data_IF_819322027911
#
_entry.id   IF_819322027911
#
_cell.length_a   1.000
_cell.length_b   1.000
_cell.length_c   1.000
_cell.angle_alpha   90.00
_cell.angle_beta   90.00
_cell.angle_gamma   90.00
#
_symmetry.space_group_name_H-M   'P 1'
#
loop_
_entity.id
_entity.type
_entity.pdbx_description
1 polymer ?
#
# COMPACT_ATOMS: atom_id res chain seq x y z
N UNK A 1 30.09 -44.92 -1.03
CA UNK A 1 28.51 -44.55 -0.98
C UNK A 1 28.12 -43.30 -0.25
N UNK A 2 28.06 -42.58 -1.08
CA UNK A 2 27.70 -41.25 -1.61
C UNK A 2 26.30 -40.75 -0.94
N UNK A 3 25.46 -40.67 -0.13
CA UNK A 3 24.16 -40.09 0.15
C UNK A 3 23.84 -38.82 -0.38
N UNK A 4 23.48 -38.72 -1.85
CA UNK A 4 22.75 -37.33 -2.44
C UNK A 4 21.48 -37.14 -1.79
N UNK A 5 21.64 -36.05 -1.23
CA UNK A 5 20.83 -35.34 -0.18
C UNK A 5 20.09 -34.18 -1.66
N UNK A 6 18.92 -34.76 -2.06
CA UNK A 6 18.03 -33.62 -3.03
C UNK A 6 17.16 -32.65 -1.74
N UNK A 7 17.47 -31.23 -2.21
CA UNK A 7 16.96 -30.31 -1.72
C UNK A 7 15.86 -29.99 -2.48
N UNK A 8 14.57 -30.42 -2.19
CA UNK A 8 13.31 -30.31 -2.91
C UNK A 8 12.93 -28.81 -2.35
N UNK A 9 13.29 -27.85 -3.86
CA UNK A 9 12.90 -26.25 -3.90
C UNK A 9 11.56 -26.47 -4.29
N UNK A 10 10.38 -26.20 -3.31
CA UNK A 10 9.20 -26.41 -3.66
C UNK A 10 9.25 -25.13 -4.57
N UNK A 11 8.45 -25.53 -5.52
CA UNK A 11 8.49 -24.32 -6.76
C UNK A 11 7.50 -23.12 -6.50
N UNK A 12 7.38 -21.86 -7.08
CA UNK A 12 6.85 -20.78 -6.50
C UNK A 12 5.50 -20.88 -6.20
N UNK A 13 4.76 -21.04 -6.80
CA UNK A 13 3.00 -21.63 -7.44
C UNK A 13 2.71 -22.41 -6.21
N UNK A 14 3.54 -23.20 -5.51
CA UNK A 14 3.41 -24.46 -3.98
C UNK A 14 3.10 -22.96 -2.89
N UNK A 15 3.94 -22.19 -3.06
CA UNK A 15 3.69 -21.48 -1.68
C UNK A 15 2.51 -20.26 -2.08
N UNK A 16 2.47 -19.67 -2.98
CA UNK A 16 1.11 -18.71 -3.55
C UNK A 16 -0.13 -19.59 -2.94
N UNK A 17 -0.32 -21.45 -3.04
CA UNK A 17 -1.22 -22.07 -3.20
C UNK A 17 -1.32 -22.20 -1.43
N UNK A 18 -0.90 -22.21 -0.71
CA UNK A 18 -0.29 -22.54 0.89
C UNK A 18 -1.03 -21.21 1.53
N UNK A 19 -0.52 -20.19 0.92
CA UNK A 19 -0.43 -18.74 1.64
C UNK A 19 -2.31 -18.52 1.28
N UNK A 20 -2.78 -19.22 -0.36
CA UNK A 20 -4.29 -18.65 -0.13
C UNK A 20 -5.20 -20.12 0.50
N UNK A 21 -4.55 -21.40 0.73
CA UNK A 21 -5.43 -22.20 1.10
C UNK A 21 -5.46 -21.93 3.00
N UNK A 22 -4.62 -21.40 3.33
CA UNK A 22 -4.43 -20.48 4.33
C UNK A 22 -5.69 -19.23 5.00
N UNK A 23 -5.58 -18.53 3.79
CA UNK A 23 -6.76 -17.82 3.53
C UNK A 23 -8.12 -17.78 3.16
N UNK A 24 -8.40 -18.90 2.71
CA UNK A 24 -9.83 -20.04 2.52
C UNK A 24 -10.22 -20.79 3.09
N UNK A 25 -9.43 -21.38 3.98
CA UNK A 25 -10.23 -22.55 5.02
C UNK A 25 -10.65 -21.55 6.73
N UNK A 26 -11.84 -21.64 6.90
CA UNK A 26 -12.18 -21.13 8.04
C UNK A 26 -11.59 -22.17 9.51
N UNK A 27 -11.37 -20.72 9.92
CA UNK A 27 -10.03 -21.03 11.08
C UNK A 27 -11.20 -22.35 12.03
N UNK A 28 -10.32 -23.41 12.79
CA UNK A 28 -11.24 -23.78 14.22
C UNK A 28 -11.27 -22.72 15.02
N UNK A 29 -12.40 -23.09 15.71
CA UNK A 29 -12.50 -22.41 16.83
C UNK A 29 -11.57 -22.72 17.93
N UNK A 30 -10.72 -21.72 18.80
CA UNK A 30 -10.06 -22.16 19.19
C UNK A 30 -10.48 -22.85 20.28
N UNK A 31 -9.06 -24.27 20.70
CA UNK A 31 -8.45 -24.63 21.63
C UNK A 31 -7.20 -25.80 21.21
N UNK A 32 -6.17 -25.33 21.26
CA UNK A 32 -4.91 -26.02 21.46
C UNK A 32 -3.78 -25.57 21.26
N UNK A 33 -3.42 -25.28 21.98
CA UNK A 33 -1.89 -24.70 22.25
C UNK A 33 -0.62 -25.56 21.36
N UNK A 34 0.49 -24.65 20.95
CA UNK A 34 1.85 -25.48 20.40
C UNK A 34 2.23 -26.33 18.92
N UNK A 35 1.86 -24.70 18.03
CA UNK A 35 2.83 -24.94 16.75
C UNK A 35 3.36 -23.74 16.28
N UNK A 36 4.60 -23.81 16.06
CA UNK A 36 5.40 -22.60 15.63
C UNK A 36 4.62 -22.34 14.11
N UNK A 37 3.63 -21.31 13.64
CA UNK A 37 3.23 -20.67 13.33
C UNK A 37 4.22 -19.46 12.34
N UNK A 38 4.86 -19.70 11.28
CA UNK A 38 5.49 -18.84 10.27
C UNK A 38 4.54 -17.27 10.39
N UNK A 39 5.74 -16.35 10.64
CA UNK A 39 4.98 -14.95 11.33
C UNK A 39 3.62 -14.13 9.75
N UNK A 40 2.78 -14.99 9.45
CA UNK A 40 1.82 -13.98 8.48
C UNK A 40 0.71 -14.05 9.35
N UNK A 41 0.52 -14.57 11.05
CA UNK A 41 -0.61 -14.35 11.67
C UNK A 41 -0.34 -13.13 12.65
N UNK A 42 0.54 -12.32 12.36
CA UNK A 42 1.03 -10.71 13.18
C UNK A 42 0.78 -9.72 12.25
N UNK A 43 0.08 -10.05 11.08
CA UNK A 43 -0.47 -9.03 10.07
C UNK A 43 -2.41 -9.35 10.09
N UNK A 44 -2.74 -8.39 11.29
CA UNK A 44 -3.94 -8.36 11.71
C UNK A 44 -4.76 -7.58 10.41
N UNK A 45 -5.63 -8.66 9.80
CA UNK A 45 -6.38 -8.73 8.18
C UNK A 45 -7.76 -7.79 8.91
N UNK A 46 -8.12 -7.82 10.50
CA UNK A 46 -8.94 -7.18 10.51
C UNK A 46 -9.31 -6.03 11.66
N UNK A 47 -7.99 -5.82 11.89
CA UNK A 47 -7.74 -4.84 13.17
C UNK A 47 -7.23 -3.45 12.62
N UNK A 48 -7.59 -2.47 12.88
CA UNK A 48 -7.40 -1.23 12.57
C UNK A 48 -6.15 -0.82 13.42
N UNK A 49 -5.11 -2.17 13.58
CA UNK A 49 -3.78 -2.11 14.35
C UNK A 49 -2.77 -1.42 13.43
N UNK A 50 -2.31 -0.73 13.34
CA UNK A 50 -1.62 0.57 12.28
C UNK A 50 -1.01 1.93 13.41
N UNK A 51 -0.20 2.44 12.90
CA UNK A 51 0.27 4.00 13.51
C UNK A 51 -0.67 4.39 13.95
N UNK A 52 -2.19 4.86 13.38
CA UNK A 52 -3.35 5.65 12.98
C UNK A 52 -3.17 6.99 13.36
N UNK A 53 -2.47 7.38 12.17
CA UNK A 53 -1.87 8.60 11.91
C UNK A 53 -2.69 9.84 11.36
N UNK A 54 -3.43 9.18 10.94
CA UNK A 54 -4.82 9.78 10.70
C UNK A 54 -6.29 9.47 10.80
N UNK A 55 -6.80 10.10 11.63
CA UNK A 55 -8.01 9.32 11.73
C UNK A 55 -9.16 8.90 11.33
N UNK A 56 -9.98 8.24 11.30
CA UNK A 56 -10.93 7.55 10.60
C UNK A 56 -11.83 6.85 11.01
N UNK A 57 -13.57 7.39 10.52
CA UNK A 57 -14.55 6.43 11.25
C UNK A 57 -15.23 5.63 10.01
N UNK A 58 -16.29 4.36 9.78
CA UNK A 58 -16.70 4.37 9.05
C UNK A 58 -17.92 4.69 9.20
N UNK A 59 -18.40 5.35 8.26
CA UNK A 59 -20.07 6.12 7.80
C UNK A 59 -21.14 5.26 7.92
N UNK A 60 -22.13 5.64 8.98
CA UNK A 60 -23.31 5.03 8.57
C UNK A 60 -24.26 4.75 7.26
N UNK A 61 -24.88 4.31 7.25
CA UNK A 61 -26.46 4.39 6.03
C UNK A 61 -26.83 5.90 6.30
N UNK A 62 -27.14 6.36 7.25
CA UNK A 62 -28.01 7.72 7.56
C UNK A 62 -27.08 8.97 6.97
N UNK A 63 -25.81 8.81 7.76
CA UNK A 63 -25.12 9.83 6.85
C UNK A 63 -24.65 9.71 5.67
N UNK A 64 -24.89 8.72 4.51
CA UNK A 64 -24.60 8.97 2.96
C UNK A 64 -25.75 9.47 2.03
N UNK A 65 -26.83 9.65 2.67
CA UNK A 65 -28.54 10.15 2.96
C UNK A 65 -28.30 11.85 2.38
N UNK A 66 -27.83 12.18 3.29
CA UNK A 66 -27.52 13.78 3.20
C UNK A 66 -26.46 14.19 2.08
N UNK A 67 -25.65 13.84 1.21
CA UNK A 67 -24.62 14.02 0.52
C UNK A 67 -24.65 13.43 -1.00
N UNK A 68 -25.58 12.43 -1.33
CA UNK A 68 -25.23 12.24 -2.42
C UNK A 68 -26.77 11.22 -3.12
N UNK A 69 -27.65 11.27 -3.68
CA UNK A 69 -29.29 10.83 -3.68
C UNK A 69 -29.34 9.42 -5.09
N UNK A 70 -27.60 9.51 -6.15
CA UNK A 70 -28.21 9.04 -6.98
C UNK A 70 -27.18 8.00 -7.26
N UNK A 71 -26.67 7.45 -6.15
CA UNK A 71 -25.83 6.21 -6.90
C UNK A 71 -25.71 4.73 -5.28
N UNK A 72 -26.73 4.81 -4.98
CA UNK A 72 -26.99 3.96 -3.73
C UNK A 72 -26.53 1.86 -4.34
N UNK A 73 -25.67 2.02 -5.06
CA UNK A 73 -25.69 0.29 -5.41
C UNK A 73 -25.30 -0.53 -4.15
N UNK A 74 -26.10 -0.54 -2.75
CA UNK A 74 -25.94 -1.38 -1.26
C UNK A 74 -24.82 -2.54 -1.45
N UNK A 75 -23.78 -3.11 -1.88
CA UNK A 75 -23.16 -4.15 -1.74
C UNK A 75 -23.32 -3.99 -0.68
N UNK A 76 -23.84 -5.24 -0.03
CA UNK A 76 -23.11 -5.20 1.42
C UNK A 76 -21.64 -5.96 2.12
N UNK A 77 -20.83 -5.55 1.07
CA UNK A 77 -19.22 -5.85 1.01
C UNK A 77 -18.36 -4.35 1.08
N UNK A 78 -19.01 -3.12 0.81
CA UNK A 78 -18.41 -2.20 1.07
C UNK A 78 -18.91 -1.10 2.01
N UNK A 79 -17.64 -0.58 2.76
CA UNK A 79 -17.90 0.86 3.59
C UNK A 79 -17.55 1.73 3.29
N UNK A 80 -17.53 3.03 3.32
CA UNK A 80 -17.33 4.11 3.24
C UNK A 80 -16.41 4.46 4.45
N UNK A 81 -15.44 5.28 4.41
CA UNK A 81 -14.81 5.81 5.78
C UNK A 81 -14.47 7.02 5.57
N UNK A 82 -14.85 8.31 6.52
CA UNK A 82 -14.30 9.47 6.44
C UNK A 82 -13.20 9.14 6.89
N UNK A 83 -11.96 10.08 6.69
CA UNK A 83 -10.53 10.25 7.12
C UNK A 83 -10.70 11.57 7.66
N UNK A 84 -10.56 12.31 8.73
CA UNK A 84 -10.05 13.61 8.87
C UNK A 84 -8.57 13.57 9.07
N UNK A 85 -8.12 14.43 8.08
CA UNK A 85 -6.96 14.74 7.85
C UNK A 85 -6.33 16.26 8.75
N UNK A 86 -5.75 15.95 9.84
CA UNK A 86 -4.95 16.62 10.84
C UNK A 86 -4.20 17.56 10.23
N UNK A 87 -4.83 18.66 9.18
CA UNK A 87 -4.35 20.00 8.58
C UNK A 87 -5.66 20.92 8.51
N UNK A 88 -5.64 22.06 9.04
CA UNK A 88 -7.05 23.29 9.86
C UNK A 88 -7.55 23.36 8.30
N UNK A 89 -8.76 23.24 8.31
CA UNK A 89 -9.63 23.34 7.28
C UNK A 89 -9.33 22.23 6.00
N UNK A 90 -8.52 21.64 6.37
CA UNK A 90 -8.73 20.85 5.18
C UNK A 90 -10.25 19.70 5.25
N UNK A 91 -10.87 19.28 3.77
CA UNK A 91 -11.80 18.71 3.42
C UNK A 91 -11.75 17.41 4.20
N UNK A 92 -12.73 16.92 4.72
CA UNK A 92 -13.13 15.06 4.62
C UNK A 92 -12.62 14.45 3.28
N UNK A 93 -11.72 13.41 3.82
CA UNK A 93 -11.37 12.45 2.76
C UNK A 93 -12.97 11.31 2.88
N UNK A 94 -13.29 10.68 1.71
CA UNK A 94 -13.91 9.54 1.98
C UNK A 94 -13.65 8.42 0.97
N UNK A 95 -13.26 7.61 1.82
CA UNK A 95 -12.62 6.10 0.94
C UNK A 95 -13.57 4.64 1.09
N UNK A 96 -13.91 4.34 0.32
CA UNK A 96 -14.92 3.21 -0.05
C UNK A 96 -13.69 1.85 -0.13
N UNK A 97 -14.11 1.25 0.74
CA UNK A 97 -13.01 -0.44 0.94
C UNK A 97 -13.91 -1.31 1.27
N UNK A 98 -13.53 -2.50 0.50
CA UNK A 98 -13.97 -3.97 0.89
C UNK A 98 -14.10 -4.09 2.09
N UNK A 99 -15.02 -4.27 3.21
CA UNK A 99 -15.34 -4.91 4.44
C UNK A 99 -14.94 -6.47 4.57
N UNK A 100 -14.96 -7.23 3.48
CA UNK A 100 -14.41 -8.38 3.46
C UNK A 100 -12.78 -8.57 3.39
N UNK A 101 -12.41 -9.50 4.64
CA UNK A 101 -11.09 -9.34 4.42
C UNK A 101 -10.16 -10.85 3.93
N UNK A 102 -11.22 -11.78 3.35
CA UNK A 102 -11.17 -12.67 2.52
C UNK A 102 -11.36 -12.78 1.17
N UNK A 103 -10.63 -13.62 0.22
CA UNK A 103 -10.61 -13.38 -1.08
C UNK A 103 -11.56 -14.62 -1.40
N UNK A 104 -12.20 -14.48 -2.35
CA UNK A 104 -13.65 -15.18 -3.29
C UNK A 104 -12.56 -15.78 -4.20
N UNK A 105 -13.26 -17.27 -4.85
CA UNK A 105 -12.97 -17.39 -6.29
C UNK A 105 -12.68 -16.76 -7.47
N UNK A 106 -13.93 -15.44 -7.43
CA UNK A 106 -13.39 -14.49 -8.31
C UNK A 106 -12.12 -13.31 -8.47
N UNK A 107 -11.82 -13.52 -7.38
CA UNK A 107 -10.57 -12.58 -6.92
C UNK A 107 -9.67 -13.43 -7.32
N UNK A 108 -9.85 -14.61 -7.15
CA UNK A 108 -8.41 -15.71 -7.50
C UNK A 108 -8.40 -15.80 -8.65
N UNK A 109 -9.58 -15.71 -9.41
CA UNK A 109 -9.07 -15.39 -11.12
C UNK A 109 -8.48 -14.58 -11.90
N UNK A 110 -9.28 -13.87 -10.87
CA UNK A 110 -8.75 -12.33 -11.45
C UNK A 110 -6.93 -12.35 -11.12
N UNK A 111 -6.27 -12.63 -10.03
CA UNK A 111 -5.07 -12.87 -9.70
C UNK A 111 -4.48 -13.52 -10.83
N UNK A 112 -4.61 -15.08 -10.74
CA UNK A 112 -4.13 -15.64 -12.40
C UNK A 112 -4.35 -15.22 -13.76
N UNK A 113 -5.14 -14.48 -13.72
CA UNK A 113 -5.31 -13.73 -15.14
C UNK A 113 -4.16 -12.97 -15.52
N UNK A 114 -3.86 -11.93 -14.34
CA UNK A 114 -3.36 -11.02 -14.16
C UNK A 114 -1.61 -11.07 -14.05
N UNK A 115 -1.61 -11.92 -13.17
CA UNK A 115 -0.20 -12.43 -12.39
C UNK A 115 0.00 -11.46 -11.18
N UNK A 116 -1.46 -11.33 -10.88
CA UNK A 116 -0.78 -10.17 -9.44
C UNK A 116 -1.38 -10.82 -7.99
N UNK A 117 -0.98 -10.27 -7.04
CA UNK A 117 -1.68 -10.59 -5.35
C UNK A 117 -3.20 -9.77 -5.34
N UNK A 118 -3.62 -10.51 -4.41
CA UNK A 118 -4.47 -9.81 -3.65
C UNK A 118 -4.75 -8.69 -2.20
N UNK A 119 -3.18 -9.19 -1.95
CA UNK A 119 -3.13 -7.93 -0.91
C UNK A 119 -3.50 -6.85 -0.83
N UNK A 120 -3.59 -5.86 -1.61
CA UNK A 120 -3.92 -4.45 -2.03
C UNK A 120 -5.72 -4.52 -1.95
N UNK A 121 -6.28 -5.41 -1.75
CA UNK A 121 -7.67 -5.75 -1.65
C UNK A 121 -8.43 -6.01 -0.58
N UNK A 122 -7.67 -6.85 0.23
CA UNK A 122 -7.72 -7.84 1.46
C UNK A 122 -7.41 -7.21 2.59
N UNK A 123 -6.40 -6.72 2.20
CA UNK A 123 -4.99 -6.04 3.78
C UNK A 123 -5.01 -4.82 3.46
N UNK A 124 -5.19 -3.68 4.89
CA UNK A 124 -4.92 -2.20 5.04
C UNK A 124 -3.16 -3.02 5.65
N UNK A 125 -2.12 -1.94 5.11
CA UNK A 125 -0.79 -2.02 5.11
C UNK A 125 -0.70 -1.18 6.13
N UNK A 126 0.01 -1.12 7.44
CA UNK A 126 0.79 0.10 8.09
C UNK A 126 1.37 1.28 7.41
N UNK A 127 2.21 0.77 6.36
CA UNK A 127 3.16 1.63 5.46
C UNK A 127 2.07 2.56 4.83
N UNK A 128 0.67 2.46 4.75
CA UNK A 128 0.04 3.29 4.22
C UNK A 128 -0.30 4.65 4.15
N UNK A 129 -1.04 3.89 6.00
CA UNK A 129 -1.20 5.38 7.33
C UNK A 129 0.22 6.37 7.22
N UNK A 130 1.39 5.79 7.29
CA UNK A 130 2.85 6.05 7.37
C UNK A 130 2.93 7.05 5.90
N UNK A 131 2.66 6.41 4.66
CA UNK A 131 3.11 7.48 3.43
C UNK A 131 2.44 8.21 3.64
N UNK A 132 0.90 8.20 3.68
CA UNK A 132 0.14 9.05 3.48
C UNK A 132 0.09 10.51 4.72
N UNK A 133 0.23 10.14 5.97
CA UNK A 133 0.99 11.21 6.57
C UNK A 133 2.38 12.08 6.48
N UNK A 134 3.07 11.39 5.84
CA UNK A 134 4.40 12.11 5.67
C UNK A 134 4.19 12.76 4.14
N UNK A 135 3.36 12.17 3.30
CA UNK A 135 2.85 13.46 2.03
C UNK A 135 2.09 14.21 3.15
N UNK A 136 1.39 14.24 3.86
CA UNK A 136 0.45 15.69 4.21
C UNK A 136 1.46 16.60 4.98
N UNK A 137 2.52 15.67 5.84
CA UNK A 137 3.13 16.71 6.83
C UNK A 137 4.33 17.08 5.56
N UNK A 138 4.49 17.45 4.51
CA UNK A 138 5.45 17.73 3.33
C UNK A 138 5.03 17.89 2.43
N UNK A 139 3.54 18.63 1.64
CA UNK A 139 2.54 18.98 1.16
C UNK A 139 3.69 19.88 -0.26
N UNK A 140 4.50 20.58 0.39
CA UNK A 140 5.69 21.47 -0.54
C UNK A 140 6.23 21.16 -1.35
N UNK A 141 6.59 20.10 -1.02
CA UNK A 141 7.46 18.43 -1.94
C UNK A 141 6.67 18.61 -3.59
N UNK A 142 5.53 18.67 -3.23
CA UNK A 142 4.52 18.28 -4.70
C UNK A 142 4.09 19.12 -5.36
N UNK A 143 4.10 20.58 -5.02
CA UNK A 143 3.67 21.93 -5.35
C UNK A 143 4.45 21.53 -7.23
N UNK A 144 3.32 21.72 -7.64
CA UNK A 144 3.73 21.74 -9.46
C UNK A 144 4.57 20.84 -9.88
N UNK A 145 4.48 19.35 -9.67
CA UNK A 145 4.90 18.32 -9.37
C UNK A 145 3.79 17.12 -10.11
N UNK A 146 4.49 16.06 -10.92
CA UNK A 146 3.52 14.87 -11.55
C UNK A 146 4.10 14.17 -10.84
N UNK A 147 2.93 13.51 -9.95
CA UNK A 147 3.30 12.30 -9.19
C UNK A 147 2.41 10.97 -9.57
N UNK A 148 3.21 10.11 -9.49
CA UNK A 148 2.17 8.79 -9.35
C UNK A 148 2.84 7.79 -7.95
N UNK A 149 1.68 6.97 -7.69
CA UNK A 149 1.63 6.03 -6.58
C UNK A 149 1.27 4.59 -6.88
N UNK A 150 2.84 3.47 -7.03
CA UNK A 150 2.62 2.90 -7.20
C UNK A 150 2.41 1.72 -5.74
N UNK A 151 1.13 0.44 -6.79
CA UNK A 151 0.59 -0.63 -5.48
C UNK A 151 -0.46 0.20 -4.80
N UNK A 152 -1.18 1.51 -5.15
CA UNK A 152 -1.73 1.81 -4.27
C UNK A 152 -2.90 1.13 -3.40
N UNK A 153 -3.37 0.80 -3.52
CA UNK A 153 -4.33 -0.08 -2.30
C UNK A 153 -5.61 0.55 -2.84
N UNK A 154 -6.19 1.03 -1.77
CA UNK A 154 -7.64 1.98 -1.92
C UNK A 154 -6.87 3.25 -2.31
N UNK A 155 -5.57 4.02 -2.23
CA UNK A 155 -5.06 5.11 -2.93
C UNK A 155 -5.21 6.18 -1.73
N UNK A 156 -4.93 5.93 -0.36
CA UNK A 156 -5.19 6.71 0.42
C UNK A 156 -3.85 7.89 0.27
N UNK A 157 -2.84 7.82 -0.11
CA UNK A 157 -1.84 8.78 0.15
C UNK A 157 -1.84 9.62 -1.50
N UNK A 158 -2.08 9.02 -2.25
CA UNK A 158 -2.44 9.53 -3.75
C UNK A 158 -3.54 10.71 -3.54
N UNK A 159 -4.81 10.11 -2.87
CA UNK A 159 -5.78 11.66 -2.73
C UNK A 159 -5.62 11.88 -1.94
N UNK A 160 -4.80 12.34 -0.29
CA UNK A 160 -4.45 12.94 0.16
C UNK A 160 -3.46 14.24 -0.75
N UNK A 161 -2.11 13.84 -0.94
CA UNK A 161 -1.47 14.81 -2.23
C UNK A 161 -2.41 15.35 -3.24
N UNK A 162 -3.39 14.90 -3.49
CA UNK A 162 -5.07 15.97 -4.49
C UNK A 162 -5.33 16.55 -3.83
N UNK A 163 -5.55 16.63 -2.52
CA UNK A 163 -6.50 16.97 -1.58
C UNK A 163 -5.81 18.12 -1.11
N UNK A 164 -4.38 18.42 -0.60
CA UNK A 164 -3.90 19.11 -0.10
C UNK A 164 -2.37 19.96 -0.47
N UNK A 165 -2.63 19.31 -1.89
CA UNK A 165 -1.35 19.54 -2.56
C UNK A 165 -1.17 20.61 -3.35
N UNK A 166 -0.78 22.03 -4.16
CA UNK A 166 -0.68 22.13 -5.60
C UNK A 166 -0.12 21.39 -6.40
N UNK A 167 -0.24 20.03 -6.31
CA UNK A 167 0.79 19.15 -7.63
C UNK A 167 -0.32 19.29 -8.76
N UNK A 168 0.34 19.43 -9.98
CA UNK A 168 -0.05 19.57 -11.22
C UNK A 168 -1.10 18.19 -11.79
N UNK A 169 -0.51 16.59 -11.27
CA UNK A 169 -1.06 15.66 -11.84
C UNK A 169 -0.66 14.63 -10.18
N UNK A 170 -1.66 13.72 -10.00
CA UNK A 170 -1.37 12.66 -9.31
C UNK A 170 -1.91 11.44 -10.35
N UNK A 171 -1.48 10.40 -10.42
CA UNK A 171 -1.85 9.36 -10.98
C UNK A 171 -1.82 8.13 -9.64
N UNK A 172 -2.97 7.35 -9.66
CA UNK A 172 -2.94 6.34 -8.45
C UNK A 172 -2.98 5.18 -9.15
N UNK A 173 -1.87 4.32 -8.95
CA UNK A 173 -1.85 2.89 -9.70
C UNK A 173 -2.20 2.00 -9.03
N UNK A 174 -2.59 0.60 -9.23
CA UNK A 174 -2.25 -0.86 -9.12
C UNK A 174 -2.45 -1.65 -9.91
N UNK A 175 -1.59 -2.80 -10.16
CA UNK A 175 -1.88 -4.01 -10.69
C UNK A 175 -3.27 -4.59 -10.91
N UNK A 176 -3.86 -4.69 -9.64
CA UNK A 176 -5.14 -4.97 -9.27
C UNK A 176 -6.33 -4.26 -9.90
N UNK A 177 -6.91 -4.70 -11.34
CA UNK A 177 -8.35 -3.90 -11.72
C UNK A 177 -9.44 -3.88 -10.60
N UNK A 178 -9.79 -4.78 -10.02
CA UNK A 178 -10.91 -4.65 -9.07
C UNK A 178 -10.45 -3.32 -7.79
N UNK A 179 -8.90 -2.93 -7.49
CA UNK A 179 -8.45 -2.30 -6.61
C UNK A 179 -8.17 -1.06 -7.54
N UNK A 180 -7.62 -0.89 -8.82
CA UNK A 180 -8.24 0.14 -9.47
C UNK A 180 -9.95 0.81 -9.51
N UNK A 181 -10.72 0.22 -9.95
CA UNK A 181 -11.98 0.05 -9.68
C UNK A 181 -13.06 1.32 -8.13
N UNK A 182 -11.84 0.21 -7.50
CA UNK A 182 -11.88 1.13 -6.15
C UNK A 182 -11.33 2.12 -5.87
N UNK A 183 -10.34 2.69 -6.50
CA UNK A 183 -9.49 3.96 -6.58
C UNK A 183 -10.21 5.20 -7.40
N UNK A 184 -10.97 4.07 -8.46
CA UNK A 184 -11.66 5.64 -9.42
C UNK A 184 -12.87 5.91 -8.74
N UNK A 185 -13.58 5.17 -7.62
CA UNK A 185 -14.73 5.57 -6.80
C UNK A 185 -14.11 6.41 -5.64
N UNK A 186 -13.52 6.34 -5.59
CA UNK A 186 -12.83 7.35 -4.70
C UNK A 186 -12.32 8.65 -5.01
N UNK A 187 -11.26 8.57 -5.71
CA UNK A 187 -11.34 9.56 -7.19
C UNK A 187 -12.57 10.29 -7.05
N UNK A 188 -13.63 9.90 -7.67
CA UNK A 188 -15.17 10.27 -7.77
C UNK A 188 -15.38 10.99 -6.69
N UNK A 189 -16.05 10.31 -5.41
CA UNK A 189 -16.35 10.57 -4.22
C UNK A 189 -15.46 12.13 -3.51
N UNK A 190 -14.44 12.28 -4.18
CA UNK A 190 -13.33 13.31 -3.37
C UNK A 190 -13.25 14.62 -4.55
N UNK A 191 -13.36 14.30 -5.36
CA UNK A 191 -13.43 15.28 -6.85
C UNK A 191 -13.49 16.91 -6.47
N UNK A 192 -14.59 17.59 -6.24
CA UNK A 192 -15.40 18.53 -5.25
C UNK A 192 -13.51 18.76 -4.40
N UNK A 193 -12.72 17.96 -4.07
CA UNK A 193 -12.15 18.38 -2.60
C UNK A 193 -10.28 18.80 -3.54
N UNK A 194 -10.18 18.27 -4.77
CA UNK A 194 -9.00 18.04 -5.57
C UNK A 194 -8.60 19.89 -6.03
N UNK A 195 -9.00 20.66 -5.94
CA UNK A 195 -8.92 22.41 -5.87
C UNK A 195 -7.70 22.29 -7.41
N UNK A 196 -7.89 21.51 -8.17
CA UNK A 196 -6.98 22.14 -9.43
C UNK A 196 -6.11 21.15 -9.87
N UNK A 197 -5.44 20.56 -9.09
CA UNK A 197 -5.19 18.87 -8.52
C UNK A 197 -5.54 18.21 -9.97
N UNK A 198 -5.09 17.06 -11.24
CA UNK A 198 -5.31 16.51 -11.92
C UNK A 198 -5.55 14.99 -11.08
N UNK A 199 -6.32 14.54 -10.75
CA UNK A 199 -6.07 13.28 -10.00
C UNK A 199 -7.18 12.15 -11.10
N UNK A 200 -6.28 10.84 -11.20
CA UNK A 200 -6.72 9.81 -11.90
C UNK A 200 -6.24 8.40 -11.32
N UNK A 201 -6.97 7.50 -11.85
CA UNK A 201 -6.95 5.92 -11.66
C UNK A 201 -6.07 5.05 -12.76
N UNK A 202 -5.11 4.54 -12.52
CA UNK A 202 -4.44 3.70 -13.68
C UNK A 202 -4.38 2.33 -13.09
N UNK A 203 -4.26 1.20 -14.10
CA UNK A 203 -4.15 -0.02 -13.83
C UNK A 203 -2.23 0.02 -14.49
N UNK A 204 -1.67 -0.57 -13.63
CA UNK A 204 -0.35 -0.38 -13.81
C UNK A 204 0.47 -1.60 -13.43
N UNK A 205 1.01 -2.74 -14.17
CA UNK A 205 1.58 -3.76 -14.03
C UNK A 205 3.08 -3.39 -14.07
N UNK A 206 4.07 -3.98 -12.90
CA UNK A 206 5.15 -4.02 -12.72
C UNK A 206 6.32 -4.76 -13.40
N UNK A 207 5.93 -4.96 -14.39
CA UNK A 207 6.87 -5.76 -15.89
C UNK A 207 6.69 -4.78 -16.80
N UNK A 208 6.88 -3.50 -16.96
CA UNK A 208 6.78 -2.20 -18.02
C UNK A 208 8.08 -1.91 -18.71
N UNK A 209 8.18 -2.64 -19.83
CA UNK A 209 9.09 -2.09 -20.66
C UNK A 209 9.63 -0.73 -21.17
N UNK A 210 8.33 -0.06 -21.51
CA UNK A 210 8.39 1.72 -21.71
C UNK A 210 6.93 2.19 -21.18
N UNK A 211 6.94 3.09 -20.84
CA UNK A 211 5.86 4.21 -20.29
C UNK A 211 5.95 5.42 -21.06
N UNK A 212 4.36 5.60 -20.92
CA UNK A 212 4.37 6.71 -22.07
C UNK A 212 4.59 8.10 -21.09
N UNK A 213 4.71 8.28 -20.08
CA UNK A 213 4.55 9.39 -19.56
C UNK A 213 6.02 9.27 -18.02
N UNK A 214 6.09 10.32 -17.67
CA UNK A 214 7.40 9.87 -16.63
C UNK A 214 6.93 11.10 -15.63
N UNK A 215 7.44 11.40 -14.57
CA UNK A 215 7.12 11.63 -13.04
C UNK A 215 7.94 12.45 -12.54
N UNK A 216 8.13 13.64 -11.79
CA UNK A 216 8.74 14.02 -10.76
C UNK A 216 8.89 13.42 -9.52
N UNK A 217 7.92 12.69 -8.87
CA UNK A 217 7.85 12.11 -7.76
C UNK A 217 7.39 10.57 -7.87
N UNK A 218 7.37 9.53 -7.61
CA UNK A 218 7.08 8.31 -7.40
C UNK A 218 7.30 8.12 -5.89
N UNK A 219 6.17 7.70 -5.54
CA UNK A 219 5.65 7.69 -3.90
C UNK A 219 5.06 5.94 -3.96
N UNK A 220 5.47 4.98 -3.11
CA UNK A 220 5.00 3.84 -3.33
C UNK A 220 4.90 3.13 -1.66
N UNK A 221 4.07 2.32 -1.18
CA UNK A 221 4.07 1.73 0.54
C UNK A 221 4.08 0.27 0.31
N UNK A 222 4.83 -0.33 0.97
CA UNK A 222 4.73 -2.06 1.58
C UNK A 222 4.72 -2.90 0.24
N UNK A 223 5.35 -2.15 -0.85
CA UNK A 223 5.63 -2.98 -2.59
C UNK A 223 7.13 -4.05 -2.86
N UNK A 224 7.79 -3.51 -1.49
CA UNK A 224 8.81 -4.57 -1.35
C UNK A 224 8.70 -6.26 -0.70
N UNK A 225 7.27 -6.88 -0.31
CA UNK A 225 7.21 -7.63 0.52
C UNK A 225 7.54 -8.93 -0.78
N UNK A 226 7.12 -8.97 -1.71
CA UNK A 226 7.01 -10.18 -2.69
C UNK A 226 8.11 -10.01 -3.18
N UNK A 227 9.23 -10.83 -3.58
CA UNK A 227 10.90 -10.80 -4.26
C UNK A 227 10.45 -10.86 -5.16
N UNK A 228 9.73 -11.93 -6.05
CA UNK A 228 9.45 -12.35 -7.42
C UNK A 228 8.62 -10.59 -8.01
N UNK A 229 8.25 -9.75 -7.56
CA UNK A 229 8.52 -8.55 -8.30
C UNK A 229 9.72 -7.23 -8.07
N UNK A 230 10.17 -7.52 -7.56
CA UNK A 230 11.37 -6.70 -7.10
C UNK A 230 11.78 -6.12 -8.50
N UNK A 231 12.42 -6.84 -9.48
CA UNK A 231 12.95 -6.33 -10.69
C UNK A 231 11.83 -5.78 -11.61
N UNK A 232 10.69 -6.28 -11.78
CA UNK A 232 9.36 -5.76 -12.29
C UNK A 232 9.47 -4.09 -11.80
N UNK A 233 9.21 -4.26 -10.29
CA UNK A 233 9.16 -2.49 -9.30
C UNK A 233 10.26 -1.66 -9.67
N UNK A 234 11.54 -2.27 -9.42
CA UNK A 234 12.48 -1.45 -10.02
C UNK A 234 12.80 -0.87 -11.54
N UNK A 235 12.33 -1.88 -12.35
CA UNK A 235 12.34 -1.79 -14.02
C UNK A 235 11.54 -0.23 -13.88
N UNK A 236 9.92 -0.71 -13.96
CA UNK A 236 8.99 0.52 -13.39
C UNK A 236 9.56 1.77 -13.19
N UNK A 237 9.73 1.63 -11.77
CA UNK A 237 10.12 3.03 -11.13
C UNK A 237 11.57 4.01 -11.80
N UNK A 238 12.55 2.84 -12.96
CA UNK A 238 13.52 3.47 -13.58
C UNK A 238 12.77 4.18 -14.60
N UNK A 239 11.75 3.29 -15.21
CA UNK A 239 10.99 4.02 -16.72
C UNK A 239 10.06 5.48 -16.01
N UNK A 240 9.68 5.51 -15.00
CA UNK A 240 8.63 6.22 -14.83
C UNK A 240 9.78 7.54 -13.88
N UNK A 241 10.43 7.60 -13.61
CA UNK A 241 11.45 8.74 -12.93
C UNK A 241 12.28 9.87 -14.11
N UNK A 242 11.96 10.65 -14.45
CA UNK A 242 12.50 11.68 -15.45
C UNK A 242 14.17 11.33 -15.92
N UNK A 243 14.35 11.21 -16.83
CA UNK A 243 15.55 11.05 -17.25
C UNK A 243 16.60 12.80 -17.08
N UNK A 244 15.47 13.85 -17.34
CA UNK A 244 16.24 15.14 -17.26
C UNK A 244 15.28 15.40 -16.22
N UNK A 245 16.44 16.33 -15.30
CA UNK A 245 15.55 17.13 -13.88
C UNK A 245 15.62 16.29 -13.19
N UNK A 246 15.26 17.15 -12.00
CA UNK A 246 15.49 16.01 -10.65
C UNK A 246 13.80 15.25 -10.17
N UNK A 247 14.17 14.30 -10.19
CA UNK A 247 13.03 13.01 -10.15
C UNK A 247 13.50 12.57 -8.83
N UNK A 248 12.66 11.65 -8.02
CA UNK A 248 12.44 10.29 -7.30
C UNK A 248 11.82 9.73 -6.86
N UNK A 249 11.82 8.81 -6.37
CA UNK A 249 10.83 7.87 -5.89
C UNK A 249 10.72 7.89 -4.44
N UNK A 250 9.69 7.67 -3.34
CA UNK A 250 9.89 7.81 -2.32
C UNK A 250 9.13 6.50 -1.80
N UNK A 251 9.53 5.59 -1.10
CA UNK A 251 9.17 4.63 -0.64
C UNK A 251 9.00 4.40 0.63
N UNK A 252 7.87 3.70 1.41
CA UNK A 252 7.98 3.35 2.53
C UNK A 252 7.91 1.60 2.74
N UNK A 253 8.42 1.05 3.48
CA UNK A 253 8.92 -0.20 3.50
C UNK A 253 9.16 -1.07 4.90
N UNK A 254 8.91 -1.78 5.22
CA UNK A 254 9.77 -2.32 6.97
C UNK A 254 10.55 -3.42 5.77
N UNK A 255 11.30 -3.93 6.76
CA UNK A 255 12.41 -4.63 6.87
C UNK A 255 11.96 -6.08 6.19
N UNK A 256 10.81 -6.70 6.58
CA UNK A 256 10.32 -8.45 6.65
C UNK A 256 11.64 -9.03 5.99
N UNK A 257 12.27 -9.68 7.12
CA UNK A 257 13.50 -10.41 6.82
C UNK A 257 14.45 -9.60 6.12
N UNK A 258 14.79 -10.32 4.89
CA UNK A 258 15.91 -10.17 3.46
C UNK A 258 15.43 -9.31 2.42
N UNK A 259 13.84 -9.46 2.68
CA UNK A 259 13.04 -8.92 1.00
C UNK A 259 13.36 -7.43 1.03
N UNK A 260 13.21 -6.51 1.68
CA UNK A 260 13.93 -5.05 1.50
C UNK A 260 15.47 -5.00 0.96
N UNK A 261 16.51 -5.54 1.39
CA UNK A 261 17.88 -5.43 1.19
C UNK A 261 17.91 -6.40 -0.43
N UNK A 262 17.25 -7.46 -0.43
CA UNK A 262 17.35 -7.75 -1.95
C UNK A 262 16.69 -7.13 -2.72
N UNK A 263 15.83 -6.30 -2.18
CA UNK A 263 14.91 -4.93 -3.17
C UNK A 263 16.35 -4.00 -3.63
N UNK A 264 16.98 -3.56 -2.18
CA UNK A 264 17.82 -2.60 -2.75
C UNK A 264 19.48 -2.93 -3.86
N UNK A 265 18.93 -4.11 -3.67
CA UNK A 265 20.08 -4.79 -4.25
C UNK A 265 19.94 -4.62 -5.94
N UNK A 266 18.81 -4.96 -6.39
CA UNK A 266 17.79 -4.74 -7.16
C UNK A 266 18.02 -3.12 -7.77
N UNK A 267 17.60 -2.46 -7.33
CA UNK A 267 17.75 -0.99 -7.32
C UNK A 267 19.00 -0.57 -7.74
N UNK A 268 20.30 -1.31 -7.13
CA UNK A 268 21.40 -0.59 -7.29
C UNK A 268 22.08 -1.15 -8.72
N UNK A 269 21.65 -2.46 -9.03
CA UNK A 269 22.12 -3.40 -9.96
C UNK A 269 21.49 -2.45 -11.27
N UNK A 270 20.45 -2.07 -11.28
CA UNK A 270 19.37 -1.28 -12.37
C UNK A 270 20.16 0.21 -12.29
N UNK A 271 21.09 0.79 -11.92
CA UNK A 271 22.27 2.01 -11.86
C UNK A 271 21.23 2.97 -11.51
N UNK A 272 20.79 2.70 -10.24
CA UNK A 272 19.90 3.42 -9.17
C UNK A 272 20.44 3.61 -7.96
N UNK A 273 20.65 5.04 -7.63
CA UNK A 273 21.00 5.34 -6.42
C UNK A 273 20.06 5.20 -5.05
N UNK A 274 19.99 4.84 -3.75
CA UNK A 274 19.13 4.92 -2.73
C UNK A 274 20.23 5.47 -1.57
N UNK A 275 18.90 5.91 -0.58
CA UNK A 275 18.82 6.33 0.46
C UNK A 275 18.36 5.80 1.60
N UNK A 276 18.59 5.33 2.97
CA UNK A 276 17.23 4.78 3.90
C UNK A 276 17.33 5.77 5.07
N UNK A 277 16.18 5.87 5.45
CA UNK A 277 16.43 6.91 6.85
C UNK A 277 15.38 6.31 7.41
N UNK A 278 15.43 5.90 9.27
CA UNK A 278 14.68 5.21 9.82
C UNK A 278 14.06 6.00 11.03
N UNK A 279 14.54 7.63 11.11
CA UNK A 279 14.12 8.54 11.92
C UNK A 279 13.58 9.58 10.40
N UNK A 280 12.45 9.63 10.05
CA UNK A 280 12.09 10.27 8.86
C UNK A 280 11.05 11.39 9.25
N UNK A 281 10.40 11.46 10.67
CA UNK A 281 9.13 11.84 10.95
C UNK A 281 8.87 11.76 12.07
N UNK A 282 8.93 12.85 13.24
CA UNK A 282 8.60 12.95 14.48
C UNK A 282 7.76 12.08 15.17
N UNK A 283 6.57 12.45 14.45
CA UNK A 283 5.54 11.74 15.50
C UNK A 283 5.53 10.31 15.31
N UNK A 284 5.71 10.15 13.71
CA UNK A 284 5.74 8.45 13.45
C UNK A 284 7.24 7.80 14.33
N UNK A 285 8.16 8.11 14.26
CA UNK A 285 9.06 7.83 15.72
C UNK A 285 8.85 7.50 16.92
N UNK A 286 8.04 8.49 17.16
CA UNK A 286 7.48 8.52 18.77
C UNK A 286 6.88 7.68 19.30
N UNK A 287 5.71 6.92 18.03
CA UNK A 287 4.65 6.12 18.07
C UNK A 287 5.23 4.54 17.87
N UNK A 288 6.33 4.68 17.28
CA UNK A 288 7.09 3.64 16.84
C UNK A 288 8.00 3.03 18.58
N UNK A 289 8.75 3.87 18.50
CA UNK A 289 9.16 4.25 20.19
C UNK A 289 8.08 3.29 21.44
N UNK A 290 7.15 4.00 21.47
CA UNK A 290 5.77 3.60 22.26
C UNK A 290 5.61 1.88 21.78
N UNK A 291 5.09 1.41 20.43
CA UNK A 291 5.06 0.38 20.15
C UNK A 291 5.83 -0.77 20.75
N UNK A 292 7.63 -0.38 21.03
CA UNK A 292 8.53 -1.30 20.67
C UNK A 292 8.58 -1.41 22.56
N UNK A 293 8.10 -0.26 23.18
CA UNK A 293 7.96 -0.14 24.58
C UNK A 293 7.27 -1.13 25.48
N UNK A 294 6.16 -2.01 24.57
CA UNK A 294 5.17 -2.68 24.52
C UNK A 294 3.27 -2.17 25.29
N UNK A 295 3.50 -0.74 24.26
CA UNK A 295 2.23 -0.24 24.39
C UNK A 295 0.96 -1.03 23.69
N UNK A 296 0.28 -1.52 24.37
CA UNK A 296 -1.60 -2.11 24.34
C UNK A 296 -1.99 -2.01 23.23
N UNK A 297 -1.64 -1.02 22.30
CA UNK A 297 -2.78 -0.49 21.37
C UNK A 297 -2.34 -1.10 20.18
N UNK A 298 -0.78 -1.61 20.12
CA UNK A 298 -0.34 -2.56 19.39
C UNK A 298 0.38 -3.57 20.22
N UNK A 299 -0.78 -4.98 20.25
CA UNK A 299 0.21 -6.39 20.93
C UNK A 299 1.28 -6.94 19.74
N UNK A 300 2.26 -7.40 20.23
CA UNK A 300 2.92 -8.04 19.21
C UNK A 300 3.40 -7.26 18.04
N UNK A 301 3.99 -6.25 18.07
CA UNK A 301 4.02 -5.07 17.57
C UNK A 301 5.67 -5.80 17.38
N UNK A 302 6.02 -6.11 15.91
CA UNK A 302 7.43 -6.37 15.31
C UNK A 302 7.91 -5.19 14.40
N UNK A 303 9.22 -5.13 14.78
CA UNK A 303 9.19 -3.45 14.13
C UNK A 303 10.40 -4.42 12.72
N UNK A 304 10.65 -4.82 12.53
CA UNK A 304 11.60 -5.78 11.49
C UNK A 304 10.08 -5.67 10.22
N UNK A 305 8.50 -6.40 10.57
CA UNK A 305 7.06 -6.42 10.12
C UNK A 305 6.22 -4.81 10.00
N UNK A 306 6.77 -3.93 10.85
CA UNK A 306 5.41 -3.03 10.95
C UNK A 306 6.14 -2.04 10.87
N UNK A 307 7.65 -1.40 10.91
CA UNK A 307 8.02 -0.04 11.13
C UNK A 307 8.23 -0.04 9.64
N UNK A 308 7.92 0.67 8.80
CA UNK A 308 8.56 1.41 7.53
C UNK A 308 9.57 1.90 7.40
N UNK A 309 10.86 1.83 6.87
CA UNK A 309 11.77 2.49 6.65
C UNK A 309 11.57 3.44 4.98
N UNK A 310 12.01 4.83 5.33
CA UNK A 310 12.09 5.92 4.67
C UNK A 310 13.14 5.27 3.61
N UNK A 311 12.69 5.00 2.24
CA UNK A 311 13.69 4.67 1.02
C UNK A 311 13.65 5.71 -0.05
N UNK A 312 14.60 6.22 -0.31
CA UNK A 312 14.85 7.61 -1.50
C UNK A 312 15.62 6.86 -2.36
N UNK A 313 15.15 6.64 -3.60
CA UNK A 313 15.70 5.84 -5.09
C UNK A 313 15.68 7.05 -5.83
N UNK A 314 16.89 7.83 -6.73
CA UNK A 314 17.00 8.54 -7.65
C UNK A 314 18.28 8.05 -8.64
N UNK A 315 17.96 8.72 -10.26
CA UNK A 315 18.67 7.92 -11.15
C UNK A 315 20.53 8.59 -10.59
#
# INVERSE_FOLDING_TARGET
MVSDSTKITSKPSSLRWKIIRQALLPRPSSDSENQSEIGLNQISRKTRIGFNLIPCYRMNNDDLLEENSDSVSNSFRDACYCYILPVSNAPKLFIHKRVEDCVDLKDFETCNRYGIDNTGLVCQWPSEDVLAYYCLSHVDMFRSKRVIELGSGYGLAGLVIGMVSDALEVVISDGNPQVVDYVQRNIDANSVAFCGTKVTSMMLHWEVSSVSSTYDIVIASDCTFFKEFHKGLVQTIRCLLKEEGPSEAIMFSPKRGDSLDKFLVEVKDSGLNFSITEMYENEIWRRHQRFINGDNSWPNYDKDHCYPLFIRITR
#
